data_IF_343813199886
#
_entry.id   IF_343813199886
#
_cell.length_a   1.000
_cell.length_b   1.000
_cell.length_c   1.000
_cell.angle_alpha   90.00
_cell.angle_beta   90.00
_cell.angle_gamma   90.00
#
_symmetry.space_group_name_H-M   'P 1'
#
loop_
_entity.id
_entity.type
_entity.pdbx_description
1 polymer ?
#
# COMPACT_ATOMS: atom_id res chain seq x y z
N UNK A 1 -37.74 -77.90 -7.78
CA UNK A 1 -37.46 -76.74 -8.45
C UNK A 1 -37.17 -75.28 -7.65
N UNK A 2 -36.23 -74.60 -8.44
CA UNK A 2 -35.27 -73.60 -7.82
C UNK A 2 -35.78 -72.32 -7.13
N UNK A 3 -35.19 -71.62 -5.63
CA UNK A 3 -35.43 -70.88 -5.13
C UNK A 3 -35.83 -69.21 -6.20
N UNK A 4 -36.47 -68.71 -5.30
CA UNK A 4 -35.93 -67.02 -5.36
C UNK A 4 -36.10 -66.40 -3.93
N UNK A 5 -35.06 -66.16 -3.71
CA UNK A 5 -34.60 -64.78 -2.57
C UNK A 5 -34.91 -63.66 -2.83
N UNK A 6 -35.54 -62.49 -1.94
CA UNK A 6 -35.38 -61.12 -2.08
C UNK A 6 -35.14 -60.90 -0.79
N UNK A 7 -33.84 -60.72 0.09
CA UNK A 7 -33.17 -59.80 0.86
C UNK A 7 -32.95 -58.44 1.04
N UNK A 8 -34.00 -57.91 1.45
CA UNK A 8 -33.81 -56.27 1.30
C UNK A 8 -32.30 -55.89 2.03
N UNK A 9 -31.26 -55.56 1.59
CA UNK A 9 -30.05 -54.72 1.96
C UNK A 9 -30.67 -53.10 1.97
N UNK A 10 -30.72 -53.24 3.53
CA UNK A 10 -30.55 -51.45 3.78
C UNK A 10 -29.16 -50.72 3.37
N UNK A 11 -28.83 -50.62 2.68
CA UNK A 11 -27.38 -49.52 2.43
C UNK A 11 -27.71 -48.35 3.15
N UNK A 12 -26.88 -48.43 4.44
CA UNK A 12 -26.83 -47.03 5.45
C UNK A 12 -25.51 -45.95 4.50
N UNK A 13 -26.22 -45.51 3.33
CA UNK A 13 -25.79 -44.36 2.97
C UNK A 13 -25.25 -43.41 3.96
N UNK A 14 -23.85 -43.23 4.37
CA UNK A 14 -23.81 -42.53 5.37
C UNK A 14 -23.28 -41.54 4.38
N UNK A 15 -23.72 -40.47 3.97
CA UNK A 15 -23.23 -39.02 3.39
C UNK A 15 -23.08 -39.00 4.66
N UNK A 16 -21.72 -38.63 4.64
CA UNK A 16 -20.85 -37.84 5.40
C UNK A 16 -21.28 -36.19 4.87
N UNK A 17 -21.87 -35.45 5.90
CA UNK A 17 -22.33 -34.03 5.00
C UNK A 17 -20.48 -33.37 4.90
N UNK A 18 -20.52 -32.65 3.96
CA UNK A 18 -18.98 -32.29 3.90
C UNK A 18 -18.63 -31.17 4.83
N UNK A 19 -17.82 -31.41 5.66
CA UNK A 19 -16.98 -30.60 6.55
C UNK A 19 -16.78 -29.46 6.00
N UNK A 20 -17.45 -28.45 6.87
CA UNK A 20 -17.55 -26.96 6.40
C UNK A 20 -16.07 -27.03 6.01
N UNK A 21 -15.65 -26.55 5.08
CA UNK A 21 -14.40 -26.27 4.64
C UNK A 21 -13.88 -24.84 5.48
N UNK A 22 -12.71 -24.94 5.74
CA UNK A 22 -12.11 -23.51 6.66
C UNK A 22 -12.77 -22.77 6.35
N UNK A 23 -13.86 -21.67 6.56
CA UNK A 23 -12.97 -20.23 5.89
C UNK A 23 -11.74 -19.98 5.63
N UNK A 24 -11.55 -19.62 4.20
CA UNK A 24 -10.43 -19.54 4.22
C UNK A 24 -9.51 -18.50 4.57
N UNK A 25 -9.33 -18.34 5.74
CA UNK A 25 -9.18 -17.05 6.97
C UNK A 25 -8.77 -16.11 6.28
N UNK A 26 -10.07 -14.82 6.01
CA UNK A 26 -9.30 -13.54 5.49
C UNK A 26 -8.77 -13.11 6.46
N UNK A 27 -7.60 -12.12 5.63
CA UNK A 27 -6.98 -11.49 6.87
C UNK A 27 -7.72 -10.87 7.98
N UNK A 28 -7.45 -10.68 9.34
CA UNK A 28 -8.36 -9.70 10.00
C UNK A 28 -8.75 -8.76 9.45
N UNK A 29 -9.90 -7.79 9.80
CA UNK A 29 -10.35 -6.50 9.41
C UNK A 29 -9.55 -5.69 9.98
N UNK A 30 -8.46 -5.49 10.45
CA UNK A 30 -7.49 -4.31 11.05
C UNK A 30 -6.22 -4.92 10.36
N UNK A 31 -6.01 -5.86 9.80
CA UNK A 31 -5.04 -6.35 9.33
C UNK A 31 -4.40 -4.71 7.74
N UNK A 32 -2.88 -4.87 8.93
CA UNK A 32 -2.16 -3.59 8.31
C UNK A 32 -1.12 -4.34 7.20
N UNK A 33 -1.35 -4.40 5.99
CA UNK A 33 -0.35 -4.47 5.12
C UNK A 33 0.87 -3.72 4.98
N UNK A 34 2.51 -4.48 4.97
CA UNK A 34 3.20 -3.77 4.85
C UNK A 34 3.54 -3.00 3.36
N UNK A 35 2.86 -3.39 2.94
CA UNK A 35 3.03 -2.36 1.03
C UNK A 35 2.28 -1.36 1.54
N UNK A 36 1.20 -1.24 1.67
CA UNK A 36 0.11 -0.59 2.04
C UNK A 36 1.17 0.87 3.44
N UNK A 37 1.61 0.35 4.46
CA UNK A 37 2.95 1.30 5.43
C UNK A 37 3.64 2.24 4.23
N UNK A 38 4.56 1.14 3.64
CA UNK A 38 5.38 1.44 2.44
C UNK A 38 4.67 2.71 1.51
N UNK A 39 3.86 2.85 1.10
CA UNK A 39 3.02 3.25 0.06
C UNK A 39 2.39 4.92 1.26
N UNK A 40 1.95 4.96 2.07
CA UNK A 40 1.46 5.98 3.15
C UNK A 40 2.50 6.93 3.05
N UNK A 41 3.82 5.74 3.58
CA UNK A 41 5.34 7.11 3.70
C UNK A 41 5.71 7.44 2.74
N UNK A 42 5.25 7.25 1.53
CA UNK A 42 6.04 7.37 -0.03
C UNK A 42 5.39 8.79 -0.22
N UNK A 43 3.94 8.58 -0.18
CA UNK A 43 2.84 9.66 -0.55
C UNK A 43 3.45 11.02 0.54
N UNK A 44 3.40 11.03 1.63
CA UNK A 44 3.67 12.05 3.09
C UNK A 44 5.05 12.48 2.62
N UNK A 45 5.51 11.48 1.86
CA UNK A 45 7.34 12.45 1.37
C UNK A 45 7.34 13.16 0.13
N UNK A 46 6.47 12.26 -0.70
CA UNK A 46 6.52 12.97 -1.97
C UNK A 46 5.39 14.12 -2.08
N UNK A 47 4.51 14.46 -1.04
CA UNK A 47 3.90 15.19 -0.93
C UNK A 47 4.48 16.68 -0.28
N UNK A 48 5.68 16.17 0.33
CA UNK A 48 6.09 17.28 1.43
C UNK A 48 7.56 17.60 0.73
N UNK A 49 8.29 16.79 -0.32
CA UNK A 49 9.15 17.73 -1.38
C UNK A 49 8.77 17.97 -2.49
N UNK A 50 7.04 17.95 -2.59
CA UNK A 50 6.49 19.16 -3.85
C UNK A 50 6.70 20.55 -3.08
N UNK A 51 6.41 20.64 -1.30
CA UNK A 51 5.94 21.89 -0.61
C UNK A 51 7.44 22.46 -0.63
N UNK A 52 8.29 21.51 0.03
CA UNK A 52 9.61 22.31 0.48
C UNK A 52 10.85 22.46 -0.27
N UNK A 53 10.56 21.84 -2.01
CA UNK A 53 11.82 21.80 -2.58
C UNK A 53 10.86 22.90 -3.92
N UNK A 54 11.53 23.20 -4.86
CA UNK A 54 10.85 23.56 -6.37
C UNK A 54 10.08 22.37 -6.56
N UNK A 55 8.96 22.51 -6.92
CA UNK A 55 8.12 21.66 -7.32
C UNK A 55 8.15 21.18 -9.01
N UNK A 56 8.80 22.22 -9.64
CA UNK A 56 8.55 21.83 -11.46
C UNK A 56 10.02 20.69 -10.84
N UNK A 57 11.19 21.24 -10.22
CA UNK A 57 12.17 20.13 -10.18
C UNK A 57 11.90 18.74 -9.83
N UNK A 58 11.07 18.38 -8.53
CA UNK A 58 10.43 17.53 -7.80
C UNK A 58 10.08 16.84 -8.73
N UNK A 59 9.02 17.40 -9.67
CA UNK A 59 8.78 16.49 -10.71
C UNK A 59 9.21 16.24 -11.74
N UNK A 60 10.01 16.90 -12.23
CA UNK A 60 11.13 16.81 -13.40
C UNK A 60 12.25 15.75 -13.12
N UNK A 61 12.83 15.59 -11.87
CA UNK A 61 13.51 14.11 -11.41
C UNK A 61 12.98 12.92 -11.05
N UNK A 62 11.40 12.86 -11.23
CA UNK A 62 10.76 11.57 -11.55
C UNK A 62 11.37 11.17 -12.80
N UNK A 63 12.11 10.56 -12.56
CA UNK A 63 12.60 9.57 -14.17
C UNK A 63 11.85 8.39 -14.27
N UNK A 64 11.24 8.08 -15.52
CA UNK A 64 10.77 6.49 -15.85
C UNK A 64 9.54 6.32 -15.84
N UNK A 65 8.95 7.04 -14.57
CA UNK A 65 7.67 6.79 -13.70
C UNK A 65 6.56 8.15 -13.82
N UNK A 66 6.93 9.05 -14.07
CA UNK A 66 6.58 10.28 -13.85
C UNK A 66 4.89 10.07 -14.39
N UNK A 67 5.18 9.68 -15.86
CA UNK A 67 3.85 9.63 -16.23
C UNK A 67 2.67 8.93 -15.62
N UNK A 68 3.22 7.29 -15.00
CA UNK A 68 2.06 6.56 -14.73
C UNK A 68 1.47 7.07 -13.20
N UNK A 69 2.10 8.02 -12.21
CA UNK A 69 1.76 8.89 -11.28
C UNK A 69 0.62 9.70 -11.84
N UNK A 70 0.55 10.64 -13.13
CA UNK A 70 -0.41 11.35 -13.65
C UNK A 70 -1.64 10.65 -13.60
N UNK A 71 -0.86 9.38 -14.83
CA UNK A 71 -2.27 8.11 -15.27
C UNK A 71 -3.23 7.50 -14.01
N UNK A 72 -2.31 7.40 -13.16
CA UNK A 72 -2.96 6.77 -11.97
C UNK A 72 -3.69 8.16 -11.15
N UNK A 73 -3.53 9.39 -11.26
CA UNK A 73 -4.06 10.21 -10.85
C UNK A 73 -3.42 10.45 -9.17
N UNK A 74 -2.07 9.67 -8.97
CA UNK A 74 -1.58 10.10 -7.77
C UNK A 74 -0.62 11.35 -7.40
N UNK A 75 -0.56 12.07 -8.62
CA UNK A 75 -0.05 13.23 -8.59
C UNK A 75 -0.95 14.02 -9.99
N UNK A 76 -0.92 15.36 -9.19
CA UNK A 76 -2.21 15.75 -10.31
C UNK A 76 -1.44 17.26 -10.45
N UNK A 77 -1.77 18.11 -11.45
CA UNK A 77 -0.96 19.49 -11.68
C UNK A 77 -2.73 20.18 -11.42
N UNK A 78 -2.59 21.58 -10.90
CA UNK A 78 -3.43 22.45 -10.29
C UNK A 78 -3.13 23.52 -10.97
N UNK A 79 -3.80 24.58 -10.55
CA UNK A 79 -3.62 26.06 -11.04
C UNK A 79 -2.55 26.35 -10.21
N UNK A 80 -1.91 25.79 -8.70
CA UNK A 80 -0.72 26.55 -8.26
C UNK A 80 0.29 25.48 -7.96
N UNK A 81 0.42 24.36 -9.05
CA UNK A 81 1.43 23.61 -9.01
C UNK A 81 1.04 22.05 -9.20
N UNK A 82 1.63 21.04 -8.45
CA UNK A 82 1.26 19.87 -8.38
C UNK A 82 0.93 19.27 -6.64
N UNK A 83 0.18 18.74 -7.19
CA UNK A 83 -0.14 18.06 -5.87
C UNK A 83 -0.30 16.38 -5.62
N UNK A 84 -0.20 15.86 -4.47
CA UNK A 84 -0.82 14.19 -4.04
C UNK A 84 -2.07 14.15 -4.01
N UNK A 85 -2.88 12.97 -4.41
CA UNK A 85 -3.60 12.37 -4.18
C UNK A 85 -3.99 11.38 -3.15
N UNK A 86 -4.50 11.58 -1.95
CA UNK A 86 -4.13 10.74 -1.03
C UNK A 86 -5.60 9.76 -0.65
N UNK A 87 -6.73 10.07 -1.26
CA UNK A 87 -7.70 9.36 -1.80
C UNK A 87 -7.39 8.03 -2.38
N UNK A 88 -7.46 6.75 -2.03
CA UNK A 88 -6.94 5.90 -2.85
C UNK A 88 -8.36 5.66 -3.84
N UNK A 89 -9.52 5.74 -3.37
CA UNK A 89 -10.58 5.56 -4.18
C UNK A 89 -10.47 6.47 -5.37
N UNK A 90 -10.11 7.90 -5.56
CA UNK A 90 -9.90 8.38 -6.44
C UNK A 90 -8.35 8.21 -7.68
N UNK A 91 -7.91 7.33 -7.15
CA UNK A 91 -7.11 6.85 -8.41
C UNK A 91 -7.68 5.80 -9.15
N UNK A 92 -6.81 5.54 -10.66
CA UNK A 92 -6.99 5.02 -11.67
C UNK A 92 -6.05 3.97 -12.04
N UNK A 93 -6.09 2.66 -10.82
CA UNK A 93 -4.94 1.79 -10.45
C UNK A 93 -4.93 0.95 -11.99
N UNK A 94 -6.10 0.74 -12.77
CA UNK A 94 -6.36 0.03 -14.07
C UNK A 94 -5.43 0.65 -14.60
N UNK A 95 -5.80 1.77 -15.14
CA UNK A 95 -5.07 2.64 -16.03
C UNK A 95 -3.85 2.46 -16.54
N UNK A 96 -2.93 2.20 -15.09
CA UNK A 96 -1.72 1.88 -15.17
C UNK A 96 -0.89 0.45 -14.69
N UNK A 97 -2.17 -0.58 -14.71
CA UNK A 97 -2.36 -1.80 -15.12
C UNK A 97 -2.38 -2.42 -13.84
N UNK A 98 -2.05 -1.84 -12.62
CA UNK A 98 -2.27 -2.53 -11.02
C UNK A 98 -1.64 -1.57 -10.20
N UNK A 99 -1.92 -1.63 -8.40
CA UNK A 99 -1.78 -0.75 -7.75
C UNK A 99 -0.07 -0.99 -7.65
N UNK A 100 0.62 -2.11 -8.02
CA UNK A 100 2.14 -2.46 -7.58
C UNK A 100 2.66 -1.40 -8.61
N UNK A 101 2.34 -1.08 -10.30
CA UNK A 101 2.65 -0.16 -10.66
C UNK A 101 2.75 1.32 -9.91
N UNK A 102 2.07 1.97 -9.37
CA UNK A 102 1.99 2.91 -8.25
C UNK A 102 2.78 2.49 -7.69
N UNK A 103 2.74 1.89 -6.79
CA UNK A 103 4.10 1.49 -5.70
C UNK A 103 5.59 1.71 -6.56
N UNK A 104 5.83 0.77 -7.55
CA UNK A 104 7.05 1.26 -7.85
C UNK A 104 7.79 2.31 -8.88
N UNK A 105 6.22 3.27 -9.25
CA UNK A 105 6.70 4.88 -9.61
C UNK A 105 6.61 5.69 -8.60
N UNK A 106 6.45 5.54 -7.12
CA UNK A 106 6.46 6.21 -6.07
C UNK A 106 7.87 5.76 -5.42
N UNK A 107 8.13 4.85 -5.70
CA UNK A 107 9.81 4.53 -5.20
C UNK A 107 10.74 5.11 -6.30
N UNK A 108 10.50 4.80 -7.28
CA UNK A 108 10.95 6.19 -8.72
C UNK A 108 11.06 7.89 -8.12
N UNK A 109 9.55 8.01 -7.84
CA UNK A 109 9.67 9.27 -7.33
C UNK A 109 10.31 9.81 -6.45
N UNK A 110 10.62 9.04 -5.29
CA UNK A 110 11.11 9.35 -3.60
C UNK A 110 12.93 8.78 -4.06
N UNK A 111 12.98 8.07 -5.04
CA UNK A 111 14.97 7.86 -4.58
C UNK A 111 15.51 8.95 -5.54
N UNK A 112 15.02 9.37 -6.60
CA UNK A 112 15.64 10.79 -7.30
C UNK A 112 15.76 12.29 -6.86
N UNK A 113 14.86 12.00 -5.85
CA UNK A 113 14.84 13.45 -4.66
C UNK A 113 14.99 13.18 -3.61
N UNK A 114 15.62 14.35 -2.94
CA UNK A 114 16.42 14.46 -1.66
C UNK A 114 15.65 15.24 -0.58
N UNK A 115 15.69 14.55 0.34
CA UNK A 115 14.81 14.83 1.65
C UNK A 115 15.95 15.73 2.19
N UNK A 116 15.73 17.19 2.83
CA UNK A 116 16.73 18.27 3.29
C UNK A 116 16.56 18.86 4.56
N UNK A 117 15.05 18.78 5.04
CA UNK A 117 14.54 19.10 5.67
C UNK A 117 14.21 19.03 6.96
N UNK A 118 14.45 17.11 7.03
CA UNK A 118 14.65 16.65 8.84
C UNK A 118 16.15 16.70 9.32
N UNK A 119 17.26 17.27 8.43
CA UNK A 119 18.74 17.41 8.57
C UNK A 119 20.02 16.97 8.00
N UNK A 120 20.06 15.74 8.04
CA UNK A 120 21.36 14.98 7.48
C UNK A 120 20.39 15.35 5.80
N UNK A 121 21.19 15.45 4.63
CA UNK A 121 20.46 15.23 3.26
C UNK A 121 20.91 13.36 3.19
N UNK A 122 19.54 13.06 2.49
CA UNK A 122 19.23 11.23 2.15
C UNK A 122 18.22 11.48 0.82
N UNK A 123 18.37 10.36 0.57
CA UNK A 123 17.29 10.22 -0.43
C UNK A 123 15.95 10.11 0.18
N UNK A 124 15.31 10.75 -0.79
CA UNK A 124 13.62 10.19 -0.51
C UNK A 124 13.24 8.33 0.04
N UNK A 125 13.73 7.45 -0.79
CA UNK A 125 14.14 6.36 -0.46
C UNK A 125 14.44 5.81 0.80
N UNK A 126 15.71 6.27 0.84
CA UNK A 126 16.52 5.98 2.48
C UNK A 126 15.79 6.61 3.43
N UNK A 127 15.03 7.60 3.38
CA UNK A 127 14.14 8.09 4.20
C UNK A 127 13.02 7.31 4.91
N UNK A 128 11.93 6.81 3.52
CA UNK A 128 11.21 6.06 3.71
C UNK A 128 11.70 4.31 3.88
N UNK A 129 13.05 3.86 3.92
CA UNK A 129 13.82 2.61 4.13
C UNK A 129 13.70 2.95 6.02
N UNK A 130 14.41 3.88 6.24
CA UNK A 130 14.29 3.86 8.12
C UNK A 130 13.48 4.08 8.56
N UNK A 131 12.02 4.86 7.82
CA UNK A 131 10.87 4.55 8.49
C UNK A 131 10.17 3.05 8.79
N UNK A 132 10.23 2.41 7.59
CA UNK A 132 10.21 0.88 7.38
C UNK A 132 10.98 0.43 8.57
N UNK A 133 12.13 0.55 8.61
CA UNK A 133 13.04 -0.26 9.53
C UNK A 133 12.98 0.00 10.96
N UNK A 134 12.10 1.21 10.94
CA UNK A 134 12.27 1.14 13.03
C UNK A 134 11.20 0.91 13.29
N UNK A 135 9.09 1.35 12.05
CA UNK A 135 8.22 1.27 12.78
C UNK A 135 7.42 0.08 12.29
N UNK A 136 7.90 -0.77 11.23
CA UNK A 136 7.53 -2.04 10.85
C UNK A 136 6.68 -2.71 11.72
N UNK A 137 5.95 -3.37 11.53
CA UNK A 137 5.57 -4.94 12.64
C UNK A 137 5.58 -4.07 14.42
N UNK A 138 5.83 -2.49 14.45
CA UNK A 138 4.99 -1.90 15.81
C UNK A 138 4.00 -1.03 16.03
N UNK A 139 3.40 -0.97 15.01
CA UNK A 139 2.11 -0.92 15.15
C UNK A 139 0.55 -1.47 14.85
N UNK A 140 -0.16 -1.37 15.21
CA UNK A 140 -1.55 -2.08 14.67
C UNK A 140 -2.66 -1.74 13.70
N UNK A 141 -2.57 -0.64 13.80
CA UNK A 141 -4.03 0.00 12.89
C UNK A 141 -3.16 0.89 11.34
N UNK A 142 -4.39 0.93 10.68
CA UNK A 142 -3.44 2.44 9.58
C UNK A 142 -3.70 3.77 10.68
N UNK A 143 -4.95 4.09 11.18
CA UNK A 143 -4.87 5.29 11.78
C UNK A 143 -3.42 5.32 12.79
N UNK A 144 -2.76 4.78 13.52
CA UNK A 144 -1.25 4.39 14.62
C UNK A 144 -0.61 5.15 12.93
N UNK A 145 -0.34 4.17 12.14
CA UNK A 145 0.62 4.73 11.16
C UNK A 145 0.56 5.62 10.83
N UNK A 146 -0.79 6.30 10.32
CA UNK A 146 -0.83 7.71 9.64
C UNK A 146 -0.26 8.53 10.30
N UNK A 147 -0.86 8.24 11.74
CA UNK A 147 -0.21 9.72 12.95
C UNK A 147 1.64 9.42 13.04
N UNK A 148 1.74 8.51 13.12
CA UNK A 148 3.41 8.46 13.20
C UNK A 148 4.01 8.46 12.14
N UNK A 149 3.82 8.07 10.75
CA UNK A 149 4.19 8.89 9.17
C UNK A 149 4.12 10.37 9.54
N UNK A 150 2.86 10.62 9.73
CA UNK A 150 2.71 12.45 9.80
C UNK A 150 3.67 13.34 10.77
N UNK A 151 3.57 12.12 11.93
CA UNK A 151 4.85 12.79 12.89
C UNK A 151 6.67 13.12 12.43
N UNK A 152 6.74 11.89 11.93
CA UNK A 152 7.92 11.28 11.43
C UNK A 152 8.59 12.25 9.97
N UNK A 153 7.31 12.67 9.27
CA UNK A 153 7.99 13.24 8.09
C UNK A 153 7.91 15.00 8.32
N UNK A 154 7.09 15.23 9.43
CA UNK A 154 7.79 16.33 10.55
C UNK A 154 8.34 16.82 10.76
N UNK A 155 9.47 15.92 11.07
CA UNK A 155 11.00 15.42 11.71
C UNK A 155 10.63 15.11 13.16
N UNK A 156 9.11 14.82 13.74
CA UNK A 156 9.19 14.22 14.24
C UNK A 156 9.98 12.57 14.64
N UNK A 157 9.75 12.24 16.01
CA UNK A 157 10.23 10.85 16.40
C UNK A 157 9.30 9.84 15.90
N UNK A 158 8.07 9.86 15.15
CA UNK A 158 6.84 9.05 14.50
C UNK A 158 6.62 8.21 15.47
N UNK A 159 6.55 8.61 16.92
CA UNK A 159 5.94 7.54 18.12
C UNK A 159 4.34 8.48 18.13
N UNK A 160 3.12 7.93 18.04
CA UNK A 160 2.33 8.88 18.23
C UNK A 160 1.53 8.59 19.72
#
# INVERSE_FOLDING_TARGET
MATLTMCTALTSCSTSEPEPEPERGGLPSDYVSRSWVKREVMLHVLDRMLVENDTEEVVDNITGSRDKLFEARVLQETEDGYTVEFDKDAWTTDEVGHIGRVDAALVDATDFNEVTWCGETVTGEEFVDAYMDEFWDTLDTNEKYTASITDYVDCGDGRP
#
